data_IF_122436902327
#
_entry.id   IF_122436902327
#
_cell.length_a   1.000
_cell.length_b   1.000
_cell.length_c   1.000
_cell.angle_alpha   90.00
_cell.angle_beta   90.00
_cell.angle_gamma   90.00
#
_symmetry.space_group_name_H-M   'P 1'
#
loop_
_entity.id
_entity.type
_entity.pdbx_description
1 polymer ?
#
# COMPACT_ATOMS: atom_id res chain seq x y z
N UNK A 1 6.92 25.77 -4.10
CA UNK A 1 5.55 25.25 -3.95
C UNK A 1 5.16 25.89 -2.50
N UNK A 2 3.63 26.34 -1.92
CA UNK A 2 3.32 26.22 -1.10
C UNK A 2 3.02 24.92 -0.61
N UNK A 3 3.33 24.18 0.15
CA UNK A 3 2.87 22.94 1.04
C UNK A 3 1.84 23.76 2.03
N UNK A 4 0.81 22.66 1.67
CA UNK A 4 -0.56 23.48 2.27
C UNK A 4 -1.07 22.15 2.92
N UNK A 5 -0.91 20.84 2.77
CA UNK A 5 -1.83 18.97 2.96
C UNK A 5 -0.55 18.53 4.24
N UNK A 6 -1.44 18.89 5.47
CA UNK A 6 -0.71 17.65 6.89
C UNK A 6 -0.82 15.93 6.24
N UNK A 7 0.12 15.47 7.30
CA UNK A 7 -0.44 13.83 6.82
C UNK A 7 -1.64 13.17 7.16
N UNK A 8 -2.61 13.94 7.29
CA UNK A 8 -3.87 13.18 7.79
C UNK A 8 -4.85 13.71 6.78
N UNK A 9 -4.94 15.03 6.08
CA UNK A 9 -5.53 15.34 4.51
C UNK A 9 -4.59 14.24 3.72
N UNK A 10 -3.81 14.05 3.48
CA UNK A 10 -3.03 13.15 2.46
C UNK A 10 -3.37 11.90 2.66
N UNK A 11 -3.26 11.02 3.58
CA UNK A 11 -4.11 9.86 4.46
C UNK A 11 -5.65 10.33 3.78
N UNK A 12 -6.35 10.91 3.98
CA UNK A 12 -8.30 11.17 3.30
C UNK A 12 -7.46 10.66 1.89
N UNK A 13 -7.12 11.41 0.98
CA UNK A 13 -6.57 11.44 -0.19
C UNK A 13 -6.55 10.13 -0.91
N UNK A 14 -5.62 9.55 -0.08
CA UNK A 14 -5.51 7.65 0.13
C UNK A 14 -6.62 6.91 0.01
N UNK A 15 -7.17 6.96 1.08
CA UNK A 15 -8.66 6.25 1.79
C UNK A 15 -9.68 6.24 1.34
N UNK A 16 -10.07 7.80 0.07
CA UNK A 16 -11.23 7.85 -0.73
C UNK A 16 -10.50 7.55 -2.08
N UNK A 17 -9.31 7.38 -2.44
CA UNK A 17 -8.78 6.94 -4.06
C UNK A 17 -9.11 5.52 -3.75
N UNK A 18 -8.45 4.98 -2.61
CA UNK A 18 -8.92 3.23 -2.27
C UNK A 18 -10.16 2.94 -2.41
N UNK A 19 -11.29 4.01 -1.64
CA UNK A 19 -12.03 3.10 -1.42
C UNK A 19 -13.28 2.99 -2.88
N UNK A 20 -12.62 4.28 -3.55
CA UNK A 20 -13.33 4.40 -4.83
C UNK A 20 -12.96 2.94 -5.91
N UNK A 21 -11.23 2.94 -6.39
CA UNK A 21 -11.29 1.44 -6.51
C UNK A 21 -11.57 0.50 -6.02
N UNK A 22 -11.76 0.24 -5.07
CA UNK A 22 -12.66 -0.83 -4.44
C UNK A 22 -13.94 -1.67 -4.51
N UNK A 23 -14.62 -0.11 -4.26
CA UNK A 23 -16.12 -0.55 -4.49
C UNK A 23 -15.92 -0.24 -6.56
N UNK A 24 -15.55 -0.01 -6.96
CA UNK A 24 -15.64 0.00 -8.40
C UNK A 24 -15.23 -1.45 -8.89
N UNK A 25 -14.22 -2.20 -8.16
CA UNK A 25 -13.66 -3.61 -8.30
C UNK A 25 -14.73 -4.36 -8.16
N UNK A 26 -15.62 -4.14 -7.00
CA UNK A 26 -17.02 -4.96 -6.24
C UNK A 26 -18.18 -5.06 -7.35
N UNK A 27 -18.20 -4.10 -8.28
CA UNK A 27 -19.19 -3.91 -9.79
C UNK A 27 -18.67 -4.50 -10.64
N UNK A 28 -17.33 -4.70 -10.82
CA UNK A 28 -16.44 -4.66 -12.06
C UNK A 28 -15.57 -5.62 -11.76
N UNK A 29 -16.08 -6.97 -11.50
CA UNK A 29 -14.53 -7.70 -11.42
C UNK A 29 -13.82 -8.32 -12.69
N UNK A 30 -14.55 -8.12 -13.94
CA UNK A 30 -13.67 -8.91 -14.67
C UNK A 30 -13.16 -7.91 -15.67
N UNK A 31 -12.31 -6.95 -15.06
CA UNK A 31 -11.34 -6.32 -15.88
C UNK A 31 -11.92 -5.77 -17.28
N UNK A 32 -13.31 -4.97 -16.91
CA UNK A 32 -13.98 -4.08 -17.97
C UNK A 32 -13.05 -3.02 -18.35
N UNK A 33 -13.37 -2.81 -19.93
CA UNK A 33 -12.14 -1.59 -20.16
C UNK A 33 -13.33 -0.42 -20.37
N UNK A 34 -14.81 0.56 -19.79
CA UNK A 34 -15.23 1.63 -19.39
C UNK A 34 -14.15 2.71 -19.00
N UNK A 35 -13.78 3.78 -19.89
CA UNK A 35 -13.21 4.96 -20.02
C UNK A 35 -12.95 5.33 -18.43
N UNK A 36 -14.47 5.26 -17.76
CA UNK A 36 -14.98 6.15 -16.23
C UNK A 36 -14.10 5.35 -15.26
N UNK A 37 -14.27 4.06 -15.37
CA UNK A 37 -13.85 2.55 -14.72
C UNK A 37 -12.29 2.45 -14.64
N UNK A 38 -11.82 2.72 -15.71
CA UNK A 38 -10.05 2.91 -15.71
C UNK A 38 -9.39 4.16 -15.28
N UNK A 39 -10.60 5.47 -15.36
CA UNK A 39 -9.96 6.33 -14.60
C UNK A 39 -10.32 6.22 -13.09
N UNK A 40 -11.54 5.65 -12.74
CA UNK A 40 -11.17 5.83 -11.62
C UNK A 40 -10.28 4.60 -10.68
N UNK A 41 -9.88 3.50 -11.30
CA UNK A 41 -8.41 2.79 -11.16
C UNK A 41 -7.46 3.14 -11.15
N UNK A 42 -6.93 4.12 -11.64
CA UNK A 42 -5.94 5.53 -12.20
C UNK A 42 -5.46 5.81 -11.13
N UNK A 43 -6.82 6.80 -10.37
CA UNK A 43 -6.76 7.68 -9.34
C UNK A 43 -6.69 6.48 -8.17
N UNK A 44 -7.47 5.50 -8.06
CA UNK A 44 -7.17 4.39 -7.13
C UNK A 44 -5.49 4.16 -6.35
N UNK A 45 -4.69 3.88 -7.68
CA UNK A 45 -3.48 4.11 -7.84
C UNK A 45 -2.67 4.17 -7.14
N UNK A 46 -3.02 6.20 -6.20
CA UNK A 46 -2.33 6.77 -5.54
C UNK A 46 -2.55 6.40 -3.69
N UNK A 47 -3.32 5.74 -3.75
CA UNK A 47 -3.74 5.33 -2.43
C UNK A 47 -2.53 4.24 -1.79
N UNK A 48 -1.68 3.45 -2.60
CA UNK A 48 -0.12 2.76 -2.20
C UNK A 48 0.49 3.17 -1.94
N UNK A 49 1.27 4.12 -3.10
CA UNK A 49 2.51 4.71 -2.79
C UNK A 49 1.78 5.99 -1.40
N UNK A 50 1.31 6.82 -1.48
CA UNK A 50 0.87 7.43 -0.28
C UNK A 50 0.87 6.61 1.36
N UNK A 51 0.19 5.32 1.44
CA UNK A 51 0.51 4.77 2.55
C UNK A 51 2.12 4.12 2.13
N UNK A 52 3.26 4.03 1.44
CA UNK A 52 4.03 3.59 1.79
C UNK A 52 4.98 5.08 2.17
N UNK A 53 4.88 6.26 1.84
CA UNK A 53 5.07 7.29 2.10
C UNK A 53 5.18 7.54 3.83
N UNK A 54 3.41 7.19 4.23
CA UNK A 54 2.94 7.49 5.25
C UNK A 54 3.75 6.44 6.44
N UNK A 55 3.77 5.50 6.27
CA UNK A 55 4.66 4.06 6.96
C UNK A 55 6.24 4.79 7.19
N UNK A 56 6.96 5.10 6.01
CA UNK A 56 8.64 6.23 6.41
C UNK A 56 8.12 6.78 7.48
N UNK A 57 6.95 8.18 7.50
CA UNK A 57 7.28 8.99 8.15
C UNK A 57 6.73 8.45 9.51
N UNK A 58 5.90 7.51 9.23
CA UNK A 58 5.31 6.81 10.89
C UNK A 58 6.51 6.03 11.78
N UNK A 59 7.80 5.71 10.83
CA UNK A 59 8.60 4.93 11.42
C UNK A 59 9.32 6.29 11.61
N UNK A 60 9.80 6.93 11.25
CA UNK A 60 10.58 8.08 11.21
C UNK A 60 10.39 8.69 12.88
N UNK A 61 8.78 9.36 12.83
CA UNK A 61 8.24 10.04 13.99
C UNK A 61 7.58 9.09 15.32
N UNK A 62 8.39 7.56 15.08
CA UNK A 62 7.54 7.14 16.16
C UNK A 62 8.40 7.02 17.60
N UNK A 63 7.86 7.17 18.77
CA UNK A 63 8.15 6.78 19.56
C UNK A 63 8.52 5.68 20.44
N UNK A 64 8.05 4.74 19.84
CA UNK A 64 7.68 3.32 20.05
C UNK A 64 7.20 2.43 18.72
N UNK A 65 9.03 2.02 18.35
CA UNK A 65 8.59 1.06 17.31
C UNK A 65 7.97 -0.25 17.59
N UNK A 66 7.96 -0.77 18.76
CA UNK A 66 7.11 -1.88 19.38
C UNK A 66 5.59 -1.58 19.61
N UNK A 67 5.15 -1.04 19.81
CA UNK A 67 3.54 -0.30 19.39
C UNK A 67 3.61 -0.06 18.29
N UNK A 68 4.05 0.10 17.21
CA UNK A 68 4.01 0.48 15.98
C UNK A 68 3.73 -1.30 15.31
N UNK A 69 4.49 -1.91 15.56
CA UNK A 69 4.68 -3.01 14.79
C UNK A 69 3.67 -3.91 15.59
N UNK A 70 3.25 -3.80 16.99
CA UNK A 70 1.75 -4.59 17.14
C UNK A 70 0.89 -3.66 16.35
N UNK A 71 0.50 -2.23 16.35
CA UNK A 71 -0.78 -2.07 15.88
C UNK A 71 -0.84 -2.83 14.51
N UNK A 72 0.38 -2.41 13.72
CA UNK A 72 0.19 -2.72 12.27
C UNK A 72 0.19 -4.42 12.08
N UNK A 73 0.26 -5.13 12.83
CA UNK A 73 0.27 -6.75 13.22
C UNK A 73 -0.90 -7.45 13.35
N UNK A 74 -1.42 -6.51 14.45
CA UNK A 74 -3.17 -6.67 14.56
C UNK A 74 -4.10 -6.22 13.81
N UNK A 75 -3.57 -5.37 13.29
CA UNK A 75 -4.34 -4.88 11.92
C UNK A 75 -4.53 -5.73 10.69
N UNK A 76 -3.16 -6.07 10.30
CA UNK A 76 -2.82 -6.99 9.30
C UNK A 76 -3.49 -8.15 9.61
N UNK A 77 -3.64 -8.48 10.43
CA UNK A 77 -4.51 -10.09 10.69
C UNK A 77 -5.72 -9.70 10.62
N UNK A 78 -6.74 -8.88 11.12
CA UNK A 78 -8.19 -8.30 11.12
C UNK A 78 -8.59 -8.15 9.21
N UNK A 79 -7.41 -7.25 8.72
CA UNK A 79 -7.50 -6.83 7.73
C UNK A 79 -7.23 -8.09 6.49
N UNK A 80 -6.60 -9.31 7.03
CA UNK A 80 -6.77 -10.58 6.06
C UNK A 80 -7.83 -10.79 6.24
N UNK A 81 -8.71 -10.96 7.00
CA UNK A 81 -10.16 -11.59 6.94
C UNK A 81 -11.61 -10.67 5.79
N UNK A 82 -11.08 -9.49 6.61
CA UNK A 82 -12.08 -8.13 5.66
C UNK A 82 -11.63 -8.52 4.15
N UNK A 83 -10.44 -8.46 3.84
CA UNK A 83 -9.90 -8.63 2.36
C UNK A 83 -10.37 -9.62 1.67
N UNK A 84 -10.32 -11.06 2.61
CA UNK A 84 -10.50 -12.30 1.52
C UNK A 84 -11.91 -12.61 1.67
N UNK A 85 -12.78 -11.81 2.57
CA UNK A 85 -14.25 -11.48 2.70
C UNK A 85 -15.02 -10.83 1.37
N UNK A 86 -14.18 -9.84 1.16
CA UNK A 86 -13.90 -8.53 0.21
C UNK A 86 -14.00 -9.21 -1.33
N UNK A 87 -12.57 -9.80 -1.61
CA UNK A 87 -13.12 -10.39 -3.00
C UNK A 87 -13.01 -11.94 -3.24
N UNK A 88 -13.50 -12.62 -2.04
CA UNK A 88 -14.28 -13.76 -2.08
C UNK A 88 -12.98 -14.83 -2.09
N UNK A 89 -12.08 -14.69 -1.51
CA UNK A 89 -10.65 -15.54 -1.33
C UNK A 89 -10.80 -16.19 0.01
N UNK A 90 -10.10 -17.57 -0.33
CA UNK A 90 -10.45 -18.40 0.94
C UNK A 90 -9.60 -17.72 1.90
N UNK A 91 -9.71 -18.03 3.32
CA UNK A 91 -9.29 -17.37 4.40
C UNK A 91 -8.22 -18.11 5.06
N UNK A 92 -7.57 -19.13 3.95
CA UNK A 92 -6.56 -19.87 4.47
C UNK A 92 -5.43 -19.19 3.24
N UNK A 93 -4.74 -18.73 3.78
CA UNK A 93 -3.34 -18.71 2.67
C UNK A 93 -2.81 -19.45 1.75
N UNK A 94 -2.54 -19.10 0.82
CA UNK A 94 -2.05 -20.07 -0.40
C UNK A 94 -3.18 -21.12 -0.60
N UNK A 95 -4.37 -21.48 -0.07
CA UNK A 95 -5.26 -22.24 -0.84
C UNK A 95 -5.29 -22.34 -2.67
N UNK A 96 -5.84 -21.01 -2.88
CA UNK A 96 -6.61 -20.98 -3.99
C UNK A 96 -5.18 -20.14 -4.80
N UNK A 97 -4.22 -19.45 -4.73
CA UNK A 97 -3.33 -18.77 -4.91
C UNK A 97 -2.16 -18.76 -4.77
N UNK A 98 -0.98 -17.91 -5.22
CA UNK A 98 0.15 -17.69 -4.28
C UNK A 98 0.16 -15.56 -4.70
N UNK A 99 -0.63 -15.34 -5.04
CA UNK A 99 -0.81 -13.71 -5.44
C UNK A 99 -1.89 -13.10 -4.49
N UNK A 100 -2.20 -12.36 -4.10
CA UNK A 100 -2.96 -11.38 -3.72
C UNK A 100 -4.01 -12.26 -2.56
N UNK A 101 -3.33 -12.75 -1.73
CA UNK A 101 -3.70 -13.52 -0.47
C UNK A 101 -4.13 -12.85 0.83
N UNK A 102 -3.90 -12.16 0.72
CA UNK A 102 -3.66 -11.10 1.74
C UNK A 102 -3.85 -9.53 1.83
N UNK A 103 -4.07 -8.82 2.98
CA UNK A 103 -4.46 -7.22 2.76
C UNK A 103 -2.88 -6.93 2.45
N UNK A 104 -2.87 -5.38 2.08
CA UNK A 104 -1.90 -4.34 1.85
C UNK A 104 -0.72 -4.48 3.51
N UNK A 105 -1.72 -4.00 4.15
CA UNK A 105 -1.17 -3.96 5.96
C UNK A 105 -0.27 -5.12 6.17
N UNK A 106 -0.41 -6.06 4.99
CA UNK A 106 0.98 -6.98 5.96
C UNK A 106 2.07 -6.74 5.14
N UNK A 107 2.30 -6.34 4.23
CA UNK A 107 3.52 -5.56 3.11
C UNK A 107 3.90 -4.40 3.57
N UNK A 108 3.14 -3.53 4.43
CA UNK A 108 2.90 -2.41 5.48
C UNK A 108 3.65 -2.68 6.56
N UNK A 109 3.48 -4.01 7.36
CA UNK A 109 4.02 -4.05 8.54
C UNK A 109 5.44 -4.36 8.20
N UNK A 110 5.83 -5.70 7.35
CA UNK A 110 6.89 -5.98 6.82
C UNK A 110 7.78 -5.04 7.07
N UNK A 111 7.38 -3.82 5.89
CA UNK A 111 8.29 -2.82 5.92
C UNK A 111 8.58 -2.30 6.95
N UNK A 112 7.81 -1.97 7.94
CA UNK A 112 8.51 -1.13 9.03
C UNK A 112 9.46 -2.35 9.55
N UNK A 113 9.78 -3.14 9.70
CA UNK A 113 10.68 -4.34 9.90
C UNK A 113 11.31 -4.01 9.19
N UNK A 114 11.92 -3.68 7.49
CA UNK A 114 12.69 -3.93 6.65
C UNK A 114 13.73 -2.53 6.63
N UNK A 115 12.70 -1.49 7.28
CA UNK A 115 13.04 -0.04 7.77
C UNK A 115 14.17 0.08 9.09
N UNK A 116 13.61 -1.11 10.32
CA UNK A 116 14.32 -1.55 10.88
C UNK A 116 15.82 -1.63 10.82
N UNK A 117 15.79 -3.48 10.22
CA UNK A 117 16.85 -3.61 9.27
C UNK A 117 17.64 -2.88 8.80
N UNK A 118 17.04 -1.64 8.07
CA UNK A 118 18.44 -0.75 7.64
C UNK A 118 19.12 -0.04 8.22
N UNK A 119 18.67 0.47 9.58
CA UNK A 119 19.02 1.44 10.67
C UNK A 119 20.17 0.48 11.09
N UNK A 120 20.42 -0.78 11.35
CA UNK A 120 21.19 -1.56 12.00
C UNK A 120 22.42 -1.88 11.21
N UNK A 121 23.45 -1.98 12.86
CA UNK A 121 24.99 -1.87 12.00
C UNK A 121 25.87 -3.39 11.70
N UNK A 122 24.76 -3.46 10.60
CA UNK A 122 24.88 -4.65 10.27
C UNK A 122 25.80 -4.69 8.52
N UNK A 123 26.26 -5.79 8.30
CA UNK A 123 27.06 -5.77 6.97
C UNK A 123 25.87 -5.62 5.79
N UNK A 124 25.98 -5.69 5.01
CA UNK A 124 25.01 -5.43 3.56
C UNK A 124 24.67 -6.75 2.82
N UNK A 125 25.45 -7.46 3.16
CA UNK A 125 25.11 -9.01 2.69
C UNK A 125 23.90 -9.61 4.11
N UNK A 126 24.14 -9.20 4.83
CA UNK A 126 22.89 -9.53 6.12
C UNK A 126 21.72 -8.69 5.55
N UNK A 127 21.75 -7.43 5.58
CA UNK A 127 20.41 -6.53 5.02
C UNK A 127 19.91 -6.62 4.07
N UNK A 128 20.54 -7.37 3.12
CA UNK A 128 20.14 -7.84 2.01
C UNK A 128 19.20 -9.04 1.89
N UNK A 129 19.81 -10.14 2.78
CA UNK A 129 19.34 -11.18 3.51
C UNK A 129 17.96 -11.04 4.04
N UNK A 130 17.63 -10.20 4.90
CA UNK A 130 16.84 -10.31 5.49
C UNK A 130 15.55 -9.44 4.79
N UNK A 131 15.99 -8.43 3.92
CA UNK A 131 15.12 -7.90 3.03
C UNK A 131 14.87 -9.03 2.35
N UNK A 132 14.87 -9.39 1.77
CA UNK A 132 15.17 -10.98 0.80
C UNK A 132 13.90 -11.75 1.50
N UNK A 133 13.94 -12.20 2.55
CA UNK A 133 13.42 -13.22 3.74
C UNK A 133 12.06 -12.35 3.54
N UNK A 134 12.20 -11.31 3.92
CA UNK A 134 10.72 -10.43 3.94
C UNK A 134 10.07 -10.02 3.05
N UNK A 135 10.23 -9.75 1.67
CA UNK A 135 9.92 -10.14 0.38
C UNK A 135 9.69 -11.35 0.14
N UNK A 136 10.29 -12.36 0.60
CA UNK A 136 8.99 -13.46 0.41
C UNK A 136 8.25 -13.49 1.29
N UNK A 137 7.84 -13.82 2.59
CA UNK A 137 6.57 -13.44 3.25
C UNK A 137 5.74 -12.42 2.98
N UNK A 138 6.05 -11.27 2.19
CA UNK A 138 4.99 -10.69 1.62
C UNK A 138 4.44 -10.80 0.37
N UNK A 139 5.02 -11.67 -0.78
CA UNK A 139 4.99 -11.85 -1.69
C UNK A 139 3.55 -12.64 -1.78
N UNK A 140 2.77 -13.04 -1.15
CA UNK A 140 1.49 -13.35 -1.01
C UNK A 140 0.49 -12.46 -1.15
N UNK A 141 1.19 -11.28 -0.77
CA UNK A 141 0.30 -10.08 -0.12
C UNK A 141 -0.44 -9.15 -1.76
N UNK A 142 -1.60 -8.22 -1.39
CA UNK A 142 -1.26 -7.21 -2.22
C UNK A 142 -0.35 -6.48 -2.45
N UNK A 143 -0.03 -5.78 -4.06
CA UNK A 143 1.33 -5.31 -4.01
C UNK A 143 2.57 -6.12 -3.76
N UNK A 144 2.37 -7.41 -3.23
CA UNK A 144 3.61 -8.50 -3.31
C UNK A 144 4.63 -7.63 -2.56
N UNK A 145 6.19 -7.67 -2.55
CA UNK A 145 7.28 -7.32 -1.85
C UNK A 145 7.45 -6.06 -2.41
N UNK A 146 6.54 -5.27 -3.22
CA UNK A 146 6.85 -4.04 -3.81
C UNK A 146 6.73 -2.78 -2.12
N UNK A 147 5.60 -2.63 -1.73
CA UNK A 147 6.13 -2.11 -0.32
C UNK A 147 6.91 -1.87 0.62
N UNK A 148 7.65 -3.17 0.69
CA UNK A 148 9.04 -3.18 1.21
C UNK A 148 10.59 -2.92 0.51
N UNK A 149 9.97 -2.53 -0.60
CA UNK A 149 11.28 -2.27 -1.27
C UNK A 149 11.15 -0.45 -1.63
N UNK A 150 9.99 -0.06 -2.11
CA UNK A 150 9.70 1.57 -2.51
C UNK A 150 10.04 2.10 -0.55
N UNK A 151 9.31 1.69 0.28
CA UNK A 151 9.74 2.28 1.63
C UNK A 151 11.01 2.45 1.90
N UNK A 152 11.43 1.17 1.65
CA UNK A 152 13.30 1.18 1.63
C UNK A 152 13.86 2.26 0.74
N UNK A 153 13.44 2.82 -0.22
CA UNK A 153 14.26 3.29 -1.21
C UNK A 153 13.29 4.88 -0.98
N UNK A 154 12.50 5.04 -0.60
CA UNK A 154 11.76 6.28 -0.12
C UNK A 154 12.91 6.75 1.14
N UNK A 155 12.89 5.73 2.10
CA UNK A 155 13.58 6.08 3.48
C UNK A 155 15.05 6.27 3.26
N UNK A 156 16.16 5.69 1.92
CA UNK A 156 17.23 6.05 1.70
C UNK A 156 17.07 7.31 0.96
N UNK A 157 15.89 7.96 0.12
CA UNK A 157 16.16 9.49 -0.60
C UNK A 157 15.39 10.21 0.17
N UNK A 158 15.06 9.98 1.81
CA UNK A 158 14.23 11.50 2.12
C UNK A 158 14.84 12.51 1.81
N UNK A 159 14.27 13.83 1.74
CA UNK A 159 14.24 14.97 0.94
C UNK A 159 14.49 15.10 -0.42
N UNK A 160 14.30 14.08 -1.47
CA UNK A 160 14.43 13.97 -2.75
C UNK A 160 13.10 13.57 -3.28
N UNK A 161 11.98 14.25 -3.11
CA UNK A 161 10.71 13.37 -3.60
C UNK A 161 11.21 13.10 -5.18
N UNK A 162 11.26 13.74 -6.05
CA UNK A 162 11.62 12.82 -7.28
C UNK A 162 12.64 11.99 -7.39
N UNK A 163 13.50 11.46 -6.52
CA UNK A 163 14.44 10.21 -6.94
C UNK A 163 13.13 8.99 -6.25
N UNK A 164 12.83 9.73 -5.00
CA UNK A 164 12.11 8.66 -4.21
C UNK A 164 10.50 8.14 -5.61
N UNK A 165 10.20 9.12 -6.53
CA UNK A 165 9.00 8.60 -6.76
C UNK A 165 9.74 7.54 -8.36
N UNK A 166 10.73 8.15 -8.90
CA UNK A 166 11.48 7.65 -9.84
C UNK A 166 11.38 6.30 -9.67
N UNK A 167 12.67 5.91 -8.41
CA UNK A 167 12.82 4.71 -8.00
C UNK A 167 11.42 3.84 -7.74
N UNK A 168 10.51 4.43 -7.28
CA UNK A 168 9.22 3.68 -6.97
C UNK A 168 8.70 3.23 -8.38
N UNK A 169 8.98 4.22 -9.20
CA UNK A 169 8.47 3.57 -10.64
C UNK A 169 9.25 2.46 -11.15
N UNK A 170 10.30 2.69 -11.31
CA UNK A 170 11.70 1.57 -11.61
C UNK A 170 11.07 0.14 -11.07
N UNK A 171 10.83 0.58 -9.41
CA UNK A 171 10.56 -1.04 -9.20
C UNK A 171 9.49 -1.83 -9.58
N UNK A 172 8.31 -0.84 -9.60
CA UNK A 172 6.93 -1.07 -10.13
C UNK A 172 7.32 -1.12 -11.62
N UNK A 173 7.57 -1.13 -12.36
CA UNK A 173 7.97 -1.32 -13.97
C UNK A 173 7.53 -2.89 -13.65
N UNK A 174 8.73 -3.75 -12.99
CA UNK A 174 8.73 -5.11 -12.88
C UNK A 174 7.23 -6.15 -12.32
N UNK A 175 6.49 -5.24 -11.36
CA UNK A 175 4.84 -5.37 -11.24
C UNK A 175 4.39 -5.17 -12.53
N UNK A 176 4.25 -3.98 -13.54
CA UNK A 176 3.56 -3.75 -14.45
C UNK A 176 3.91 -4.82 -15.42
N UNK A 177 5.34 -5.25 -15.42
CA UNK A 177 5.43 -5.68 -16.28
C UNK A 177 4.79 -7.78 -16.11
N UNK A 178 4.65 -8.12 -15.04
CA UNK A 178 4.30 -9.39 -14.81
C UNK A 178 2.71 -9.09 -14.82
N UNK A 179 2.23 -8.47 -14.59
CA UNK A 179 0.60 -7.74 -14.95
C UNK A 179 0.13 -7.81 -16.32
N UNK A 180 0.97 -7.24 -16.58
CA UNK A 180 0.85 -6.97 -18.51
C UNK A 180 0.76 -8.71 -18.76
N UNK A 181 1.70 -9.39 -18.58
CA UNK A 181 2.08 -10.66 -19.30
C UNK A 181 0.90 -11.51 -18.70
N UNK A 182 0.65 -11.95 -17.68
CA UNK A 182 -0.01 -12.73 -16.42
C UNK A 182 -1.67 -12.43 -16.53
N UNK A 183 -1.74 -11.04 -16.74
CA UNK A 183 -3.01 -10.62 -16.28
C UNK A 183 -3.93 -9.63 -17.16
N UNK A 184 -4.22 -8.63 -17.49
CA UNK A 184 -4.20 -7.85 -19.02
C UNK A 184 -3.49 -6.49 -19.10
N UNK A 185 -2.66 -6.29 -20.01
CA UNK A 185 -1.92 -5.10 -20.60
C UNK A 185 -2.29 -3.86 -20.33
N UNK A 186 -3.80 -3.17 -20.21
CA UNK A 186 -4.19 -2.03 -19.51
C UNK A 186 -3.84 -1.53 -18.17
N UNK A 187 -4.70 -3.22 -17.69
CA UNK A 187 -4.59 -2.84 -16.65
C UNK A 187 -2.80 -2.95 -15.54
N UNK A 188 -2.10 -3.74 -16.49
CA UNK A 188 -0.54 -3.48 -15.83
C UNK A 188 -0.38 -2.10 -16.04
N UNK A 189 -0.25 -1.37 -17.34
CA UNK A 189 0.34 0.07 -17.46
C UNK A 189 -0.64 1.41 -16.30
N UNK A 190 -1.98 0.70 -15.80
CA UNK A 190 -2.59 1.45 -14.65
C UNK A 190 -1.45 1.53 -13.77
N UNK A 191 -0.93 0.34 -13.89
CA UNK A 191 0.25 0.28 -12.45
C UNK A 191 0.99 1.48 -12.16
N UNK A 192 1.40 2.05 -13.30
CA UNK A 192 1.77 3.27 -13.62
C UNK A 192 1.64 4.70 -12.45
N UNK A 193 0.25 4.84 -12.31
CA UNK A 193 -0.70 5.75 -11.82
C UNK A 193 -0.07 5.84 -10.74
N UNK A 194 0.90 5.45 -9.57
CA UNK A 194 1.95 5.31 -8.37
C UNK A 194 2.64 6.95 -8.85
N UNK A 195 3.01 7.05 -9.77
CA UNK A 195 3.75 8.29 -10.09
C UNK A 195 2.90 9.90 -10.31
N UNK A 196 1.27 9.16 -10.04
CA UNK A 196 0.65 10.40 -9.52
C UNK A 196 0.37 10.79 -8.18
N UNK A 197 1.40 10.05 -7.50
CA UNK A 197 1.74 10.41 -6.04
C UNK A 197 2.66 11.78 -5.96
N UNK A 198 3.48 11.50 -6.50
CA UNK A 198 4.30 13.43 -6.88
C UNK A 198 3.77 14.49 -6.72
N UNK A 199 2.34 15.14 -7.48
CA UNK A 199 2.23 16.24 -6.98
C UNK A 199 1.32 15.89 -5.72
N UNK A 200 1.00 14.80 -4.89
CA UNK A 200 -0.11 15.13 -4.18
C UNK A 200 1.37 15.25 -2.93
N UNK A 201 2.50 14.68 -2.77
CA UNK A 201 3.52 14.25 -2.07
C UNK A 201 4.02 15.74 -2.39
N UNK A 202 4.17 16.78 -3.14
CA UNK A 202 4.79 17.80 -3.27
C UNK A 202 3.98 18.72 -2.06
N UNK A 203 2.67 18.73 -2.40
CA UNK A 203 1.93 19.99 -1.39
C UNK A 203 1.96 19.07 -0.05
N UNK A 204 3.12 17.97 0.61
CA UNK A 204 2.87 17.71 1.73
C UNK A 204 3.54 18.62 3.06
N UNK A 205 3.39 19.17 3.84
CA UNK A 205 4.12 20.06 5.24
C UNK A 205 4.96 19.48 5.89
N UNK A 206 4.83 17.98 5.72
CA UNK A 206 5.49 17.11 6.99
C UNK A 206 5.31 17.19 8.68
N UNK A 207 3.91 17.77 8.60
CA UNK A 207 3.66 17.49 9.53
C UNK A 207 1.65 16.41 9.53
N UNK A 208 2.08 15.41 10.86
CA UNK A 208 0.90 14.67 11.10
C UNK A 208 -0.44 14.82 10.89
N UNK A 209 -0.61 16.59 11.32
CA UNK A 209 -1.68 17.19 11.94
C UNK A 209 -2.08 16.82 13.23
N UNK A 210 -3.14 17.57 13.87
CA UNK A 210 -3.89 17.63 15.37
C UNK A 210 -4.31 16.39 15.63
N UNK A 211 -5.24 15.81 14.65
CA UNK A 211 -5.93 15.10 15.15
C UNK A 211 -5.43 13.57 15.59
N UNK A 212 -5.05 12.82 16.95
CA UNK A 212 -5.14 11.65 17.51
C UNK A 212 -6.25 10.38 16.76
N UNK A 213 -7.51 11.19 16.65
CA UNK A 213 -8.78 9.73 16.34
C UNK A 213 -8.44 9.62 14.85
N UNK A 214 -7.97 11.01 14.01
CA UNK A 214 -7.56 10.40 12.66
C UNK A 214 -6.62 8.84 12.46
N UNK A 215 -5.96 8.51 13.31
CA UNK A 215 -4.82 7.70 13.56
C UNK A 215 -5.86 6.45 13.40
N UNK A 216 -6.49 5.88 14.64
CA UNK A 216 -8.10 4.85 14.21
C UNK A 216 -8.73 4.90 13.41
N UNK A 217 -8.94 6.39 13.09
CA UNK A 217 -10.30 6.39 11.82
C UNK A 217 -9.59 5.76 10.45
N UNK A 218 -8.23 5.98 10.26
CA UNK A 218 -7.63 5.10 8.98
C UNK A 218 -7.25 3.82 9.24
N UNK A 219 -7.45 3.11 10.23
CA UNK A 219 -7.17 1.92 10.12
C UNK A 219 -8.73 0.82 9.82
N UNK A 220 -9.34 1.31 10.73
CA UNK A 220 -10.57 1.09 11.10
C UNK A 220 -11.83 1.30 9.87
N UNK A 221 -11.53 2.01 8.79
CA UNK A 221 -11.79 2.31 7.36
C UNK A 221 -11.50 2.23 6.84
N UNK A 222 -10.27 0.83 6.57
CA UNK A 222 -9.91 0.16 6.12
C UNK A 222 -10.36 -1.11 6.00
N UNK A 223 -10.22 -1.81 7.33
CA UNK A 223 -11.54 -2.36 7.48
C UNK A 223 -12.88 -3.05 7.24
N UNK A 224 -13.46 -1.68 7.60
CA UNK A 224 -14.63 -1.25 7.07
C UNK A 224 -15.70 -1.35 6.23
N UNK A 225 -14.58 -0.61 5.12
CA UNK A 225 -15.08 -0.34 3.27
C UNK A 225 -14.80 -1.79 3.03
N UNK A 226 -13.74 -2.77 3.39
CA UNK A 226 -13.15 -4.25 2.71
C UNK A 226 -15.10 -4.56 2.88
N UNK A 227 -15.03 -5.28 4.08
CA UNK A 227 -16.23 -5.52 5.29
C UNK A 227 -17.65 -4.80 4.24
N UNK A 228 -17.97 -4.04 3.89
CA UNK A 228 -18.87 -3.11 2.90
C UNK A 228 -19.01 -3.67 1.34
N UNK A 229 -17.46 -3.61 0.74
CA UNK A 229 -17.89 -4.18 -0.25
C UNK A 229 -17.64 -5.85 -0.97
N UNK A 230 -17.88 -6.25 0.37
CA UNK A 230 -17.70 -7.73 0.82
C UNK A 230 -19.65 -8.10 1.05
N UNK A 231 -20.03 -7.49 1.31
CA UNK A 231 -21.55 -7.37 1.63
C UNK A 231 -22.16 -7.31 0.11
N UNK A 232 -21.86 -6.28 -0.19
CA UNK A 232 -22.39 -5.87 -1.70
C UNK A 232 -22.32 -6.67 -2.63
N UNK A 233 -21.30 -7.49 -2.16
CA UNK A 233 -20.64 -8.96 -3.35
C UNK A 233 -21.46 -9.32 -2.90
N UNK A 234 -22.13 -9.68 -1.77
CA UNK A 234 -22.77 -11.12 -1.28
C UNK A 234 -23.97 -11.10 -1.75
N UNK A 235 -24.66 -10.38 -1.69
CA UNK A 235 -25.97 -9.10 -2.26
C UNK A 235 -26.22 -9.33 -3.54
N UNK A 236 -25.13 -8.91 -4.38
CA UNK A 236 -25.66 -8.99 -6.12
C UNK A 236 -25.49 -10.67 -7.05
#
# INVERSE_FOLDING_TARGET
>A
MIKKLNGNQIKMIAIIAMFMDHFATTFYPNYEKFWWLLLIHLIGRVAAPIMWFMVVEGYTHTHSLKKYLETLLIFSIIAHFAYNFCFGISLIPLKDSLLNQTSIIWPLFLSVIGLWVEDQDWKDAKKIGCILILCLLAFPSDWSCFPILCTNHIYKNQGNLKKQVLGMALYISIYVLVYCLCIDVVYGLLQFGIVLVYPIMSLYDGTRGKSTFMKWFFYWFYVGHLVLCGLIRVMM
#
